data_IF_469563710266
#
_entry.id   IF_469563710266
#
_cell.length_a   1.000
_cell.length_b   1.000
_cell.length_c   1.000
_cell.angle_alpha   90.00
_cell.angle_beta   90.00
_cell.angle_gamma   90.00
#
_symmetry.space_group_name_H-M   'P 1'
#
loop_
_entity.id
_entity.type
_entity.pdbx_description
1 polymer ?
#
# COMPACT_ATOMS: atom_id res chain seq x y z
N UNK A 1 25.26 17.04 -3.30
CA UNK A 1 23.69 16.35 -3.02
C UNK A 1 23.88 14.79 -2.28
N UNK A 2 23.86 14.95 -0.64
CA UNK A 2 23.79 13.42 -0.52
C UNK A 2 22.34 13.10 -0.28
N UNK A 3 21.90 11.66 -1.06
CA UNK A 3 20.35 11.50 -0.89
C UNK A 3 20.24 10.75 0.84
N UNK A 4 19.63 11.13 1.25
CA UNK A 4 19.59 10.59 3.16
C UNK A 4 18.58 8.97 2.45
N UNK A 5 19.42 7.78 2.46
CA UNK A 5 19.42 6.30 1.94
C UNK A 5 18.62 5.99 3.37
N UNK A 6 18.73 6.63 4.97
CA UNK A 6 18.39 6.31 5.89
C UNK A 6 16.69 6.74 5.59
N UNK A 7 16.21 7.80 5.41
CA UNK A 7 15.01 8.11 4.80
C UNK A 7 13.89 7.42 3.86
N UNK A 8 14.78 7.46 2.74
CA UNK A 8 14.32 6.59 1.83
C UNK A 8 13.88 5.03 2.04
N UNK A 9 14.75 4.40 2.71
CA UNK A 9 14.30 3.28 3.48
C UNK A 9 13.11 3.19 4.23
N UNK A 10 13.24 3.72 5.05
CA UNK A 10 12.20 4.11 5.93
C UNK A 10 10.57 4.37 5.45
N UNK A 11 10.60 4.88 4.24
CA UNK A 11 9.17 4.85 3.59
C UNK A 11 9.25 3.70 2.43
N UNK A 12 10.18 3.18 2.09
CA UNK A 12 10.27 2.03 1.36
C UNK A 12 9.18 0.90 2.57
N UNK A 13 9.74 1.22 4.06
CA UNK A 13 9.04 0.20 4.96
C UNK A 13 8.05 0.38 5.29
N UNK A 14 7.79 1.73 5.96
CA UNK A 14 6.63 2.37 5.59
C UNK A 14 5.07 2.11 4.68
N UNK A 15 5.23 2.11 3.57
CA UNK A 15 4.84 2.00 2.19
C UNK A 15 4.33 0.66 2.44
N UNK A 16 5.19 -0.50 2.50
CA UNK A 16 5.19 -1.91 2.56
C UNK A 16 4.41 -2.06 3.48
N UNK A 17 4.69 -1.15 5.38
CA UNK A 17 3.61 -1.70 6.09
C UNK A 17 1.68 -1.12 5.52
N UNK A 18 1.85 0.27 5.11
CA UNK A 18 0.61 0.77 4.67
C UNK A 18 -0.07 -0.06 3.67
N UNK A 19 0.59 -1.03 2.91
CA UNK A 19 -0.23 -2.19 2.06
C UNK A 19 -0.73 -3.06 2.97
N UNK A 20 0.26 -3.66 3.77
CA UNK A 20 -0.27 -4.93 4.74
C UNK A 20 -1.66 -4.41 5.25
N UNK A 21 -1.76 -3.08 5.91
CA UNK A 21 -2.80 -2.79 6.28
C UNK A 21 -4.16 -2.71 5.62
N UNK A 22 -3.93 -1.86 4.52
CA UNK A 22 -5.15 -1.91 3.59
C UNK A 22 -5.37 -3.12 3.24
N UNK A 23 -4.53 -4.20 2.54
CA UNK A 23 -5.30 -5.64 2.44
C UNK A 23 -6.33 -5.98 3.66
N UNK A 24 -5.75 -5.69 4.96
CA UNK A 24 -6.12 -6.25 6.01
C UNK A 24 -7.61 -5.69 6.00
N UNK A 25 -7.70 -4.40 6.00
CA UNK A 25 -8.99 -3.58 5.60
C UNK A 25 -9.88 -4.14 5.00
N UNK A 26 -9.34 -4.60 3.43
CA UNK A 26 -10.17 -4.52 2.65
C UNK A 26 -11.09 -6.17 3.04
N UNK A 27 -9.84 -7.06 3.26
CA UNK A 27 -10.44 -7.89 3.90
C UNK A 27 -11.58 -8.31 5.17
N UNK A 28 -11.82 -7.26 6.01
CA UNK A 28 -12.32 -6.98 6.76
C UNK A 28 -13.86 -6.44 6.37
N UNK A 29 -13.67 -5.47 5.78
CA UNK A 29 -14.91 -5.04 4.45
C UNK A 29 -15.81 -6.40 4.25
N UNK A 30 -14.64 -6.84 3.24
CA UNK A 30 -15.41 -7.98 2.81
C UNK A 30 -15.86 -9.42 3.45
N UNK A 31 -15.47 -9.40 5.01
CA UNK A 31 -15.82 -10.28 6.02
C UNK A 31 -17.41 -9.46 6.13
N UNK A 32 -18.04 -8.90 6.29
CA UNK A 32 -18.86 -8.05 6.75
C UNK A 32 -20.20 -8.71 6.36
N UNK A 33 -20.80 -9.54 7.90
CA UNK A 33 -22.37 -10.16 7.60
C UNK A 33 -22.90 -8.87 6.65
N UNK A 34 -23.67 -9.51 5.84
CA UNK A 34 -24.79 -9.39 5.15
C UNK A 34 -26.19 -8.71 5.65
N UNK A 35 -26.60 -6.99 5.87
CA UNK A 35 -27.91 -6.79 6.33
C UNK A 35 -29.35 -7.45 6.46
N UNK A 36 -29.24 -8.20 5.31
CA UNK A 36 -30.35 -8.62 4.59
C UNK A 36 -31.20 -9.79 5.71
N UNK A 37 -30.29 -10.34 6.23
CA UNK A 37 -31.33 -10.97 7.52
C UNK A 37 -32.31 -10.14 8.44
N UNK A 38 -31.92 -8.96 8.81
CA UNK A 38 -32.39 -7.91 9.98
C UNK A 38 -33.18 -7.25 9.41
N UNK A 39 -33.02 -6.78 7.64
CA UNK A 39 -33.99 -5.76 7.24
C UNK A 39 -35.38 -6.50 6.55
N UNK A 40 -35.54 -7.66 6.26
CA UNK A 40 -36.53 -8.32 5.18
C UNK A 40 -36.71 -8.08 3.90
N UNK A 41 -37.99 -8.26 3.05
CA UNK A 41 -38.00 -8.56 1.74
C UNK A 41 -38.06 -6.63 1.27
N UNK A 42 -38.48 -5.62 2.45
CA UNK A 42 -38.59 -4.36 2.27
C UNK A 42 -37.02 -3.74 2.01
N UNK A 43 -35.97 -4.49 2.15
CA UNK A 43 -34.05 -4.01 2.53
C UNK A 43 -33.54 -4.74 1.41
N UNK A 44 -34.82 -5.58 0.51
CA UNK A 44 -33.76 -5.91 -0.44
C UNK A 44 -32.61 -5.51 -1.55
N UNK A 45 -33.75 -4.14 -1.77
CA UNK A 45 -32.32 -3.17 -2.85
C UNK A 45 -31.67 -2.39 -2.16
N UNK A 46 -31.88 -2.22 -0.57
CA UNK A 46 -30.90 -1.48 0.21
C UNK A 46 -29.60 -2.82 0.47
N UNK A 47 -29.77 -3.70 0.69
CA UNK A 47 -28.59 -4.94 0.90
C UNK A 47 -28.17 -5.41 -0.53
N UNK A 48 -28.74 -5.19 -1.42
CA UNK A 48 -27.96 -5.50 -2.75
C UNK A 48 -27.13 -4.35 -2.86
N UNK A 49 -27.76 -2.97 -2.87
CA UNK A 49 -26.77 -1.68 -2.99
C UNK A 49 -25.62 -2.02 -1.80
N UNK A 50 -25.94 -2.27 -0.93
CA UNK A 50 -24.70 -2.15 0.49
C UNK A 50 -24.13 -2.75 -0.23
N UNK A 51 -24.11 -4.54 -0.27
CA UNK A 51 -23.35 -5.59 -0.74
C UNK A 51 -22.11 -5.01 -2.48
N UNK A 52 -22.67 -3.95 -2.81
CA UNK A 52 -22.33 -3.43 -4.31
C UNK A 52 -21.21 -2.53 -3.58
N UNK A 53 -21.78 -1.79 -2.67
CA UNK A 53 -20.73 -0.24 -2.23
C UNK A 53 -19.80 -0.89 -1.65
N UNK A 54 -19.54 -1.88 -0.76
CA UNK A 54 -18.93 -2.13 0.62
C UNK A 54 -17.83 -3.48 -0.84
N UNK A 55 -18.76 -4.21 -1.88
CA UNK A 55 -17.48 -4.81 -2.98
C UNK A 55 -16.74 -4.18 -3.24
N UNK A 56 -17.29 -2.54 -4.25
CA UNK A 56 -16.98 -1.72 -4.27
C UNK A 56 -15.39 -0.64 -3.50
N UNK A 57 -15.48 -0.68 -2.51
CA UNK A 57 -14.44 -0.22 -1.49
C UNK A 57 -13.72 -1.06 -1.11
N UNK A 58 -14.18 -2.20 -1.02
CA UNK A 58 -13.17 -3.51 -0.67
C UNK A 58 -11.73 -3.30 -1.78
N UNK A 59 -12.68 -3.12 -2.93
CA UNK A 59 -11.50 -3.49 -4.00
C UNK A 59 -10.77 -2.09 -4.16
N UNK A 60 -11.48 -0.82 -4.33
CA UNK A 60 -10.66 0.34 -4.01
C UNK A 60 -9.27 0.51 -2.85
N UNK A 61 -9.57 -0.32 -2.03
CA UNK A 61 -9.12 -0.29 -0.85
C UNK A 61 -7.70 -1.15 -1.24
N UNK A 62 -8.21 -2.14 -1.68
CA UNK A 62 -6.93 -3.57 -2.49
C UNK A 62 -6.15 -2.43 -3.25
N UNK A 63 -6.88 -2.12 -3.83
CA UNK A 63 -6.09 -1.18 -4.96
C UNK A 63 -4.71 -0.27 -5.21
N UNK A 64 -5.34 0.56 -3.61
CA UNK A 64 -4.44 1.63 -3.17
C UNK A 64 -3.58 0.87 -2.18
N UNK A 65 -3.48 -0.80 -1.89
CA UNK A 65 -2.47 -1.22 -1.10
C UNK A 65 -1.76 -1.82 -2.28
N UNK A 66 -2.23 -2.20 -3.34
CA UNK A 66 -1.20 -2.26 -4.87
C UNK A 66 -0.15 -0.77 -5.19
N UNK A 67 -0.83 -0.45 -4.71
CA UNK A 67 -0.18 1.37 -5.25
C UNK A 67 1.03 1.39 -4.58
N UNK A 68 0.79 1.50 -2.57
CA UNK A 68 1.73 1.92 -1.88
C UNK A 68 2.82 0.76 -2.40
N UNK A 69 2.47 -0.46 -2.23
CA UNK A 69 3.46 -1.49 -2.53
C UNK A 69 4.20 -0.95 -3.80
N UNK A 70 4.01 -0.64 -4.95
CA UNK A 70 4.80 -0.13 -5.86
C UNK A 70 5.44 1.10 -5.63
N UNK A 71 4.96 2.20 -4.29
CA UNK A 71 5.64 2.95 -4.19
C UNK A 71 6.87 2.36 -3.25
N UNK A 72 6.96 1.74 -2.53
CA UNK A 72 7.94 0.46 -1.63
C UNK A 72 8.73 0.45 -2.72
N UNK A 73 8.56 -0.91 -3.55
CA UNK A 73 9.59 -0.95 -4.37
C UNK A 73 10.09 -0.18 -5.02
N UNK A 74 9.70 1.07 -5.44
CA UNK A 74 10.21 2.38 -6.30
C UNK A 74 11.69 3.22 -5.35
N UNK A 75 10.77 2.75 -3.80
CA UNK A 75 12.11 3.66 -3.14
C UNK A 75 12.94 2.86 -2.27
N UNK A 76 12.84 1.53 -2.97
CA UNK A 76 14.13 0.33 -2.34
C UNK A 76 14.79 0.40 -3.75
N UNK A 77 14.60 0.43 -5.21
CA UNK A 77 15.49 0.63 -6.10
C UNK A 77 15.97 2.16 -6.01
N UNK A 78 15.39 2.82 -5.72
CA UNK A 78 15.96 4.41 -5.76
C UNK A 78 17.01 4.17 -4.64
N UNK A 79 16.76 3.47 -3.64
CA UNK A 79 18.11 3.47 -2.22
C UNK A 79 19.50 2.64 -3.09
N UNK A 80 18.97 1.76 -3.43
CA UNK A 80 19.87 0.55 -4.20
C UNK A 80 20.99 1.91 -5.23
N UNK A 81 20.18 2.43 -6.34
CA UNK A 81 20.75 3.46 -7.15
C UNK A 81 21.77 4.53 -6.62
N UNK A 82 21.35 4.85 -5.49
CA UNK A 82 21.88 6.11 -4.92
C UNK A 82 23.49 5.68 -3.79
N UNK A 83 23.47 4.25 -3.27
CA UNK A 83 23.91 3.68 -2.97
C UNK A 83 25.16 3.58 -3.77
N UNK A 84 24.87 2.68 -5.03
CA UNK A 84 25.50 2.48 -6.09
C UNK A 84 26.57 3.44 -6.46
N UNK A 85 25.82 4.26 -6.74
CA UNK A 85 26.12 5.92 -6.87
C UNK A 85 27.44 6.61 -6.43
N UNK A 86 27.15 6.38 -4.61
CA UNK A 86 28.26 6.80 -3.47
C UNK A 86 29.44 6.04 -3.69
N UNK A 87 28.96 4.73 -3.80
CA UNK A 87 30.24 4.00 -3.99
C UNK A 87 31.17 4.05 -5.22
N UNK A 88 30.78 4.37 -5.93
CA UNK A 88 31.01 5.04 -7.37
C UNK A 88 32.16 6.31 -7.36
N UNK A 89 31.58 7.27 -6.74
CA UNK A 89 32.33 8.44 -6.15
C UNK A 89 32.73 8.16 -5.40
N UNK A 90 33.05 7.73 -4.53
CA UNK A 90 33.86 7.29 -3.12
C UNK A 90 35.50 6.28 -3.92
N UNK A 91 35.03 5.64 -4.77
CA UNK A 91 36.19 4.85 -6.21
C UNK A 91 36.81 6.04 -6.22
N UNK A 92 36.17 7.00 -7.16
CA UNK A 92 37.16 7.78 -7.95
C UNK A 92 37.84 9.07 -6.73
N UNK A 93 37.45 9.27 -5.52
CA UNK A 93 38.03 9.98 -4.89
C UNK A 93 39.84 9.47 -4.08
N UNK A 94 40.84 10.30 -4.40
CA UNK A 94 41.96 10.24 -3.93
C UNK A 94 42.07 9.58 -2.57
N UNK A 95 42.46 8.12 -2.38
CA UNK A 95 42.80 8.37 -0.56
C UNK A 95 44.05 9.00 -0.17
N UNK A 96 43.13 10.12 0.36
CA UNK A 96 44.43 10.97 1.18
C UNK A 96 44.59 9.94 2.79
#
# INVERSE_FOLDING_TARGET
>A
MRADLAAIRALGDALDAHAADLLTVAATLRSMPSPGAALGPIGDRFTAAFVEAVSAHSDAVAALAVHAGAGAVSARCTAVDYDSAGQRAAALLPRM
#
